data_IF_874592288205
#
_entry.id   IF_874592288205
#
_cell.length_a   1.000
_cell.length_b   1.000
_cell.length_c   1.000
_cell.angle_alpha   90.00
_cell.angle_beta   90.00
_cell.angle_gamma   90.00
#
_symmetry.space_group_name_H-M   'P 1'
#
loop_
_entity.id
_entity.type
_entity.pdbx_description
1 polymer ?
#
# COMPACT_ATOMS: atom_id res chain seq x y z
N UNK A 1 14.67 9.44 -16.91
CA UNK A 1 13.25 8.80 -16.14
C UNK A 1 13.02 8.45 -14.99
N UNK A 2 12.78 8.61 -13.93
CA UNK A 2 12.42 7.80 -12.73
C UNK A 2 11.59 7.18 -13.41
N UNK A 3 11.83 5.52 -12.46
CA UNK A 3 10.98 4.41 -12.68
C UNK A 3 9.44 4.82 -12.13
N UNK A 4 8.09 4.15 -12.45
CA UNK A 4 6.84 4.32 -11.51
C UNK A 4 6.74 3.01 -11.06
N UNK A 5 6.30 2.89 -9.98
CA UNK A 5 5.96 1.64 -9.36
C UNK A 5 4.80 1.28 -9.07
N UNK A 6 4.29 0.71 -9.55
CA UNK A 6 3.12 0.01 -9.55
C UNK A 6 3.07 -0.90 -8.09
N UNK A 7 1.99 -0.48 -7.05
CA UNK A 7 1.68 -0.73 -6.02
C UNK A 7 0.53 -1.64 -5.43
N UNK A 8 0.57 -2.88 -5.38
CA UNK A 8 -0.43 -3.66 -5.54
C UNK A 8 -1.53 -4.05 -4.22
N UNK A 9 -2.43 -4.49 -3.97
CA UNK A 9 -3.17 -4.83 -2.96
C UNK A 9 -2.84 -6.66 -2.90
N UNK A 10 -3.15 -7.67 -1.71
CA UNK A 10 -3.03 -8.72 -2.34
C UNK A 10 -3.92 -9.43 -3.02
N UNK A 11 -4.69 -8.79 -3.92
CA UNK A 11 -5.47 -9.72 -4.89
C UNK A 11 -4.55 -9.41 -6.10
N UNK A 12 -3.66 -9.06 -6.79
CA UNK A 12 -2.80 -8.02 -7.48
C UNK A 12 -3.39 -6.81 -8.34
N UNK A 13 -3.98 -6.66 -7.14
CA UNK A 13 -4.94 -4.89 -8.31
C UNK A 13 -4.04 -3.92 -7.51
N UNK A 14 -3.60 -2.97 -8.65
CA UNK A 14 -3.07 -1.53 -8.31
C UNK A 14 -3.95 -0.89 -7.34
N UNK A 15 -3.44 -0.57 -5.92
CA UNK A 15 -3.72 0.63 -5.34
C UNK A 15 -3.09 2.05 -5.56
N UNK A 16 -1.98 2.26 -5.55
CA UNK A 16 -1.17 3.27 -6.72
C UNK A 16 -0.49 3.18 -7.50
N UNK A 17 -0.16 4.05 -8.68
CA UNK A 17 0.89 4.27 -9.10
C UNK A 17 1.57 5.36 -8.38
N UNK A 18 3.29 5.51 -8.26
CA UNK A 18 3.81 6.56 -7.64
C UNK A 18 5.39 6.56 -8.25
N UNK A 19 6.50 7.77 -7.99
CA UNK A 19 7.74 7.67 -8.83
C UNK A 19 8.45 7.76 -7.50
N UNK A 20 8.10 8.17 -6.26
CA UNK A 20 8.45 8.75 -5.02
C UNK A 20 7.83 7.45 -3.90
N UNK A 21 8.45 6.16 -3.69
CA UNK A 21 7.99 6.02 -2.89
C UNK A 21 7.66 6.40 -0.71
N UNK A 22 8.99 7.38 -0.59
CA UNK A 22 9.04 7.89 0.81
C UNK A 22 7.84 9.03 0.92
N UNK A 23 7.55 9.69 -0.69
CA UNK A 23 6.08 10.59 0.06
C UNK A 23 4.57 9.14 0.30
N UNK A 24 4.48 7.98 -0.93
CA UNK A 24 3.94 7.29 -0.32
C UNK A 24 3.41 6.59 0.81
N UNK A 25 4.34 6.55 1.29
CA UNK A 25 4.18 5.95 2.81
C UNK A 25 4.08 6.78 3.90
N UNK A 26 4.55 8.17 3.85
CA UNK A 26 3.70 9.51 4.48
C UNK A 26 2.51 10.18 4.30
N UNK A 27 1.86 9.61 2.86
CA UNK A 27 1.16 10.34 2.88
C UNK A 27 -0.55 9.54 2.14
N UNK A 28 0.10 8.43 1.51
CA UNK A 28 -1.55 7.52 0.75
C UNK A 28 -1.05 6.26 1.46
N UNK A 29 -0.41 5.68 2.00
CA UNK A 29 -0.23 4.58 2.87
C UNK A 29 -1.67 4.74 4.16
N UNK A 30 -1.82 5.88 4.61
CA UNK A 30 -2.29 5.36 6.44
C UNK A 30 -3.63 5.33 5.88
N UNK A 31 -4.44 5.72 4.56
CA UNK A 31 -5.59 6.03 3.79
C UNK A 31 -5.76 4.62 3.79
N UNK A 32 -4.72 4.09 2.83
CA UNK A 32 -4.86 2.32 2.26
C UNK A 32 -4.87 1.78 2.86
N UNK A 33 -4.14 1.51 4.25
CA UNK A 33 -3.65 0.27 5.21
C UNK A 33 -5.06 0.08 5.82
N UNK A 34 -5.27 1.42 6.12
CA UNK A 34 -7.27 1.31 7.18
C UNK A 34 -7.91 0.41 6.01
N UNK A 35 -8.02 0.72 4.65
CA UNK A 35 -9.04 0.21 3.78
C UNK A 35 -8.83 -1.06 3.68
N UNK A 36 -7.15 -1.19 3.38
CA UNK A 36 -7.03 -2.91 3.39
C UNK A 36 -6.57 -3.67 4.69
N UNK A 37 -7.06 -3.41 5.54
CA UNK A 37 -6.73 -4.14 6.83
C UNK A 37 -8.45 -4.61 7.18
N UNK A 38 -9.49 -3.65 6.71
CA UNK A 38 -10.66 -3.82 6.91
C UNK A 38 -11.04 -4.77 5.19
N UNK A 39 -10.49 -5.51 4.24
CA UNK A 39 -10.84 -6.31 3.50
C UNK A 39 -9.89 -7.07 3.70
N UNK A 40 -8.88 -7.23 3.81
CA UNK A 40 -7.78 -7.98 3.74
C UNK A 40 -7.37 -8.43 5.09
N UNK A 41 -8.03 -9.12 6.49
CA UNK A 41 -7.68 -9.12 7.60
C UNK A 41 -6.76 -9.73 7.91
N UNK A 42 -6.55 -10.73 7.21
CA UNK A 42 -5.38 -12.40 7.25
C UNK A 42 -4.22 -11.52 7.17
N UNK A 43 -3.66 -10.67 6.02
CA UNK A 43 -3.01 -9.99 5.99
C UNK A 43 -2.28 -8.89 6.99
N UNK A 44 -2.83 -8.31 7.64
CA UNK A 44 -2.28 -7.41 8.62
C UNK A 44 -2.09 -8.28 10.47
N UNK A 45 -2.35 -9.17 10.36
CA UNK A 45 -2.14 -9.90 11.96
C UNK A 45 -1.22 -10.32 12.50
N UNK A 46 0.21 -9.88 12.02
CA UNK A 46 1.09 -9.91 12.72
C UNK A 46 1.74 -8.92 12.35
N UNK A 47 1.48 -7.69 12.55
CA UNK A 47 2.16 -6.13 12.38
C UNK A 47 2.86 -6.19 13.87
N UNK A 48 3.59 -6.82 13.76
CA UNK A 48 4.96 -6.24 15.29
C UNK A 48 5.51 -5.91 14.63
N UNK A 49 5.79 -4.48 14.41
CA UNK A 49 6.91 -3.62 14.18
C UNK A 49 6.16 -2.18 15.39
#
# INVERSE_FOLDING_TARGET
LAPVFELLAPNGRPVQLTQNLGEFWKTSWPAIEKELKSRYPKHFKNRQI
#
